data_IF_870493228867
#
_entry.id   IF_870493228867
#
_cell.length_a   1.000
_cell.length_b   1.000
_cell.length_c   1.000
_cell.angle_alpha   90.00
_cell.angle_beta   90.00
_cell.angle_gamma   90.00
#
_symmetry.space_group_name_H-M   'P 1'
#
loop_
_entity.id
_entity.type
_entity.pdbx_description
1 polymer ?
#
# COMPACT_ATOMS: atom_id res chain seq x y z
N UNK A 1 21.56 3.45 -21.30
CA UNK A 1 21.57 3.02 -20.35
C UNK A 1 21.13 1.48 -20.23
N UNK A 2 21.86 0.77 -19.07
CA UNK A 2 21.90 -0.21 -18.95
C UNK A 2 20.64 -0.96 -18.13
N UNK A 3 20.40 -2.02 -18.28
CA UNK A 3 19.21 -2.65 -17.50
C UNK A 3 19.47 -2.55 -15.89
N UNK A 4 20.42 -2.62 -15.02
CA UNK A 4 21.25 -2.45 -14.33
C UNK A 4 20.97 -1.13 -13.44
N UNK A 5 21.12 -0.24 -14.28
CA UNK A 5 21.19 1.45 -14.08
C UNK A 5 19.27 1.60 -13.98
N UNK A 6 18.95 1.13 -14.52
CA UNK A 6 16.94 0.89 -14.73
C UNK A 6 16.62 0.62 -13.26
N UNK A 7 16.54 -0.72 -12.87
CA UNK A 7 16.74 -1.48 -11.58
C UNK A 7 17.01 -0.60 -10.11
N UNK A 8 18.21 0.21 -10.45
CA UNK A 8 19.11 0.79 -9.53
C UNK A 8 17.75 2.11 -8.93
N UNK A 9 17.52 2.52 -10.25
CA UNK A 9 17.40 3.87 -10.57
C UNK A 9 15.19 3.55 -9.63
N UNK A 10 14.74 2.35 -9.99
CA UNK A 10 13.47 2.27 -10.11
C UNK A 10 13.62 1.82 -8.08
N UNK A 11 14.62 1.89 -7.38
CA UNK A 11 14.25 1.34 -5.83
C UNK A 11 14.52 2.90 -5.47
N UNK A 12 14.20 3.76 -5.69
CA UNK A 12 14.62 5.55 -4.96
C UNK A 12 13.13 5.85 -5.42
N UNK A 13 12.39 5.49 -6.28
CA UNK A 13 11.04 5.82 -6.92
C UNK A 13 10.11 6.21 -5.60
N UNK A 14 9.68 4.85 -4.97
CA UNK A 14 8.90 4.90 -3.76
C UNK A 14 8.85 6.02 -2.92
N UNK A 15 10.58 6.07 -2.51
CA UNK A 15 10.83 7.41 -1.38
C UNK A 15 10.72 8.54 -1.93
N UNK A 16 11.17 8.92 -3.26
CA UNK A 16 10.58 9.89 -3.87
C UNK A 16 9.44 10.30 -3.94
N UNK A 17 8.37 9.40 -4.41
CA UNK A 17 7.04 9.41 -4.37
C UNK A 17 6.45 10.12 -2.71
N UNK A 18 6.78 9.24 -1.78
CA UNK A 18 6.63 9.43 -0.20
C UNK A 18 7.19 10.92 0.18
N UNK A 19 7.97 11.46 -0.66
CA UNK A 19 8.60 12.75 0.08
C UNK A 19 7.63 13.67 -1.07
N UNK A 20 7.29 13.52 -1.59
CA UNK A 20 6.58 14.22 -2.20
C UNK A 20 5.33 14.31 -1.41
N UNK A 21 4.67 13.13 -1.21
CA UNK A 21 3.25 12.87 -0.69
C UNK A 21 3.64 13.90 0.95
N UNK A 22 4.38 13.92 1.49
CA UNK A 22 4.62 14.68 2.46
C UNK A 22 4.61 16.18 2.08
N UNK A 23 4.96 16.74 1.09
CA UNK A 23 5.25 17.87 0.98
C UNK A 23 3.91 18.55 0.38
N UNK A 24 2.96 18.03 -0.10
CA UNK A 24 1.19 17.42 -0.72
C UNK A 24 1.62 18.09 -2.12
N UNK A 25 2.46 17.64 -2.97
CA UNK A 25 2.96 17.98 -4.15
C UNK A 25 2.17 16.70 -4.81
N UNK A 26 0.86 16.52 -5.14
CA UNK A 26 -0.07 15.42 -5.95
C UNK A 26 -0.13 15.00 -6.91
N UNK A 27 0.39 16.12 -7.58
CA UNK A 27 0.62 15.83 -9.08
C UNK A 27 1.60 15.24 -9.33
N UNK A 28 3.01 15.63 -8.71
CA UNK A 28 4.14 14.63 -8.55
C UNK A 28 4.46 13.20 -8.22
N UNK A 29 3.91 13.16 -6.95
CA UNK A 29 3.20 11.25 -6.35
C UNK A 29 2.80 11.04 -7.79
N UNK A 30 1.46 11.62 -8.44
CA UNK A 30 1.22 10.53 -9.68
C UNK A 30 2.03 10.52 -10.73
N UNK A 31 2.75 11.51 -11.16
CA UNK A 31 4.07 11.53 -12.38
C UNK A 31 5.05 10.06 -11.83
N UNK A 32 5.56 10.09 -10.50
CA UNK A 32 6.33 9.15 -9.90
C UNK A 32 5.35 7.69 -9.78
N UNK A 33 4.12 7.48 -9.94
CA UNK A 33 3.80 6.11 -9.65
C UNK A 33 3.55 5.92 -10.87
N UNK A 34 3.31 7.08 -11.90
CA UNK A 34 3.39 6.55 -13.31
C UNK A 34 4.89 5.65 -13.94
N UNK A 35 5.53 6.28 -13.53
CA UNK A 35 6.91 6.05 -13.86
C UNK A 35 7.43 4.43 -13.38
N UNK A 36 7.19 4.47 -11.76
CA UNK A 36 7.27 3.24 -11.52
C UNK A 36 6.38 2.12 -12.53
N UNK A 37 4.61 2.28 -12.61
CA UNK A 37 4.00 1.14 -13.16
C UNK A 37 4.81 1.12 -14.59
N UNK A 38 5.16 2.01 -15.45
CA UNK A 38 5.59 1.79 -16.97
C UNK A 38 7.37 0.68 -16.86
N UNK A 39 8.04 1.11 -15.24
CA UNK A 39 9.15 0.82 -15.56
C UNK A 39 8.97 -0.96 -15.59
N UNK A 40 8.59 -1.70 -15.68
CA UNK A 40 8.23 -3.27 -15.22
C UNK A 40 9.12 -3.23 -14.01
N UNK A 41 8.42 -2.72 -12.53
CA UNK A 41 9.56 -2.80 -11.15
C UNK A 41 9.60 -4.36 -11.04
N UNK A 42 10.24 -4.94 -9.86
CA UNK A 42 10.02 -5.52 -8.68
C UNK A 42 8.58 -5.63 -8.15
N UNK A 43 8.29 -6.43 -7.23
CA UNK A 43 6.56 -6.72 -7.20
C UNK A 43 7.23 -6.06 -5.56
N UNK A 44 7.97 -5.56 -5.08
CA UNK A 44 8.00 -5.43 -3.93
C UNK A 44 8.66 -3.59 -4.24
N UNK A 45 8.52 -3.18 -5.01
CA UNK A 45 8.72 -1.62 -5.42
C UNK A 45 7.53 -1.44 -6.35
N UNK A 46 6.51 -1.78 -7.06
CA UNK A 46 5.59 -1.48 -7.39
C UNK A 46 4.39 -1.38 -5.77
N UNK A 47 4.71 -2.55 -5.04
CA UNK A 47 4.15 -2.21 -4.21
C UNK A 47 4.08 -1.17 -2.80
N UNK A 48 5.65 -0.76 -2.61
CA UNK A 48 5.48 0.26 -2.40
C UNK A 48 5.29 1.62 -2.73
N UNK A 49 5.36 1.58 -4.13
CA UNK A 49 4.72 2.89 -5.26
C UNK A 49 3.30 2.86 -4.99
N UNK A 50 2.77 1.81 -4.77
CA UNK A 50 1.02 1.81 -5.14
C UNK A 50 0.91 2.17 -3.59
N UNK A 51 1.31 1.82 -2.24
CA UNK A 51 1.08 1.86 -1.23
C UNK A 51 0.83 3.88 -1.06
N UNK A 52 2.11 4.47 -1.46
CA UNK A 52 2.29 5.67 -1.26
C UNK A 52 1.42 6.79 -2.32
N UNK A 53 0.62 6.37 -3.49
CA UNK A 53 0.01 6.58 -4.52
C UNK A 53 -1.77 6.82 -3.78
N UNK A 54 -1.83 5.22 -3.29
CA UNK A 54 -2.88 5.28 -2.36
C UNK A 54 -3.41 6.20 -0.68
N UNK A 55 -2.28 6.00 -0.65
CA UNK A 55 -1.99 6.90 0.59
C UNK A 55 -2.34 8.18 0.56
N UNK A 56 -1.49 8.81 -0.59
CA UNK A 56 -1.89 10.86 -1.18
C UNK A 56 -2.96 10.71 -1.55
N UNK A 57 -4.01 9.59 -2.27
CA UNK A 57 -5.74 9.97 -1.96
C UNK A 57 -6.06 10.12 -1.24
N UNK A 58 -5.58 8.74 -0.01
CA UNK A 58 -6.22 8.85 1.49
C UNK A 58 -6.41 10.74 1.98
N UNK A 59 -5.08 10.89 2.02
CA UNK A 59 -4.24 11.93 2.96
C UNK A 59 -5.25 13.53 2.28
N UNK A 60 -5.68 13.45 0.68
CA UNK A 60 -6.84 13.95 0.41
C UNK A 60 -8.49 13.89 0.66
N UNK A 61 -8.51 12.75 1.56
CA UNK A 61 -9.66 13.12 1.75
C UNK A 61 -10.76 11.76 1.03
N UNK A 62 -9.75 11.05 0.34
CA UNK A 62 -10.45 10.57 -0.80
C UNK A 62 -10.18 8.86 -0.65
N UNK A 63 -10.87 8.23 0.32
CA UNK A 63 -10.62 7.12 0.69
C UNK A 63 -11.26 5.94 -0.05
N UNK A 64 -12.20 6.20 -0.70
CA UNK A 64 -12.93 5.62 -1.99
C UNK A 64 -11.61 5.29 -2.90
N UNK A 65 -11.41 6.11 -3.32
CA UNK A 65 -10.29 6.21 -4.51
C UNK A 65 -9.07 5.08 -4.37
N UNK A 66 -8.47 5.79 -2.84
CA UNK A 66 -7.69 4.97 -2.47
C UNK A 66 -7.79 3.61 -2.37
N UNK A 67 -8.87 3.25 -1.21
CA UNK A 67 -9.50 1.48 -1.61
C UNK A 67 -9.53 0.99 -2.64
N UNK A 68 -10.00 1.72 -4.17
CA UNK A 68 -9.77 1.22 -5.39
C UNK A 68 -8.62 0.82 -5.67
N UNK A 69 -7.86 1.73 -5.49
CA UNK A 69 -6.19 1.49 -6.26
C UNK A 69 -5.59 0.85 -5.42
N UNK A 70 -6.04 0.19 -4.08
CA UNK A 70 -5.74 -1.48 -3.36
C UNK A 70 -6.26 -2.70 -4.23
N UNK A 71 -7.26 -2.67 -4.83
CA UNK A 71 -7.53 -3.97 -5.42
C UNK A 71 -6.58 -4.63 -6.01
N UNK A 72 -5.70 -4.24 -6.57
CA UNK A 72 -5.29 -5.51 -7.33
C UNK A 72 -4.30 -5.94 -6.76
N UNK A 73 -4.02 -5.55 -5.31
CA UNK A 73 -3.17 -6.10 -4.44
C UNK A 73 -3.65 -7.55 -3.52
N UNK A 74 -5.10 -7.74 -3.43
CA UNK A 74 -5.67 -8.66 -2.73
C UNK A 74 -5.82 -9.82 -3.61
N UNK A 75 -4.78 -10.36 -4.71
CA UNK A 75 -5.19 -11.34 -5.37
C UNK A 75 -4.31 -12.48 -4.42
N UNK A 76 -5.50 -13.59 -4.49
CA UNK A 76 -5.00 -14.63 -3.98
C UNK A 76 -3.53 -15.45 -3.97
N UNK A 77 -2.81 -16.04 -3.35
CA UNK A 77 -1.45 -16.53 -3.48
C UNK A 77 -1.21 -17.28 -2.98
N UNK A 78 -0.37 -18.15 -3.34
CA UNK A 78 -0.26 -19.37 -2.85
C UNK A 78 1.10 -19.25 -1.56
N UNK A 79 1.72 -18.56 -2.04
CA UNK A 79 3.20 -17.57 -1.31
C UNK A 79 2.90 -15.82 -0.92
N UNK A 80 2.72 -16.49 0.38
CA UNK A 80 2.77 -15.09 0.88
C UNK A 80 3.55 -14.11 1.52
N UNK A 81 4.10 -13.05 0.64
CA UNK A 81 5.33 -12.39 0.64
C UNK A 81 4.82 -10.93 1.53
N UNK A 82 6.21 -10.57 2.19
CA UNK A 82 5.70 -9.30 3.02
C UNK A 82 5.19 -8.45 2.11
N UNK A 83 5.73 -8.17 0.70
CA UNK A 83 5.06 -7.12 0.53
C UNK A 83 3.63 -7.07 0.56
N UNK A 84 2.90 -8.27 -0.30
CA UNK A 84 1.16 -8.36 -0.01
C UNK A 84 1.09 -8.43 1.47
N UNK A 85 1.42 -8.67 2.82
CA UNK A 85 1.22 -8.44 4.08
C UNK A 85 0.94 -6.58 4.03
N UNK A 86 1.91 -5.83 3.86
CA UNK A 86 2.07 -4.49 3.65
C UNK A 86 1.13 -3.58 2.88
N UNK A 87 0.54 -4.10 1.91
CA UNK A 87 -0.42 -3.58 0.89
C UNK A 87 -1.94 -4.14 1.76
N UNK A 88 -1.92 -5.12 2.36
CA UNK A 88 -2.92 -5.53 2.83
C UNK A 88 -3.35 -4.91 4.12
N UNK A 89 -2.35 -4.45 4.89
CA UNK A 89 -2.87 -3.63 6.26
C UNK A 89 -2.69 -2.09 5.81
N UNK A 90 -2.27 -1.76 4.68
CA UNK A 90 -3.08 -0.37 4.22
C UNK A 90 -4.02 -0.35 3.93
N UNK A 91 -4.92 -1.30 2.94
CA UNK A 91 -5.99 -1.27 2.78
C UNK A 91 -7.17 -1.88 4.12
N UNK A 92 -6.64 -2.80 4.90
CA UNK A 92 -7.54 -2.39 6.22
C UNK A 92 -7.51 -1.50 6.88
N UNK A 93 -6.59 -0.55 7.00
CA UNK A 93 -5.99 0.84 7.10
C UNK A 93 -7.55 1.76 7.21
N UNK A 94 -7.08 1.79 5.59
CA UNK A 94 -8.44 2.32 4.71
C UNK A 94 -9.37 2.20 5.19
N UNK A 95 -10.24 1.01 5.38
CA UNK A 95 -11.40 0.69 5.84
C UNK A 95 -12.15 1.13 7.14
N UNK A 96 -10.80 1.04 8.05
CA UNK A 96 -11.15 1.41 9.32
C UNK A 96 -11.10 2.89 9.28
N UNK A 97 -10.34 3.70 8.50
CA UNK A 97 -10.76 4.91 8.43
C UNK A 97 -12.15 5.57 7.89
N UNK A 98 -12.51 4.71 7.15
CA UNK A 98 -13.80 4.86 6.46
C UNK A 98 -14.88 4.32 7.26
N UNK A 99 -14.22 3.86 8.38
CA UNK A 99 -15.53 3.08 9.04
C UNK A 99 -16.24 2.02 8.75
N UNK A 100 -15.85 0.93 8.36
CA UNK A 100 -16.32 0.01 7.74
C UNK A 100 -15.34 -1.11 8.46
N UNK A 101 -15.61 -1.72 9.75
CA UNK A 101 -14.95 -2.11 11.07
C UNK A 101 -15.26 -3.73 10.51
N UNK A 102 -15.90 -4.16 9.35
CA UNK A 102 -16.11 -5.52 9.26
C UNK A 102 -15.11 -5.92 8.24
N UNK A 103 -15.29 -4.88 7.18
CA UNK A 103 -14.07 -5.08 5.93
C UNK A 103 -12.70 -4.91 6.74
N UNK A 104 -12.32 -3.93 7.46
CA UNK A 104 -11.01 -3.76 8.26
C UNK A 104 -10.94 -4.95 8.54
N UNK A 105 -11.75 -5.48 9.56
CA UNK A 105 -11.43 -6.88 10.62
C UNK A 105 -10.95 -7.70 10.12
N UNK A 106 -11.87 -8.35 8.95
CA UNK A 106 -11.22 -8.95 7.48
C UNK A 106 -9.86 -9.07 7.45
N UNK A 107 -9.13 -7.92 6.95
CA UNK A 107 -8.30 -7.98 6.56
C UNK A 107 -7.20 -7.86 7.36
N UNK A 108 -7.09 -7.11 8.80
CA UNK A 108 -6.31 -7.91 9.67
C UNK A 108 -6.21 -8.99 9.88
N UNK A 109 -7.85 -9.59 10.58
CA UNK A 109 -7.37 -10.95 10.54
C UNK A 109 -6.89 -12.28 9.60
N UNK A 110 -6.86 -11.75 8.41
CA UNK A 110 -6.07 -12.08 7.37
C UNK A 110 -4.74 -11.91 7.37
N UNK A 111 -4.19 -11.21 7.61
CA UNK A 111 -2.85 -11.03 8.02
C UNK A 111 -2.23 -11.80 9.26
N UNK A 112 -3.42 -11.61 10.60
CA UNK A 112 -2.90 -12.40 11.17
C UNK A 112 -2.81 -13.63 11.73
N UNK A 113 -3.80 -14.46 10.50
CA UNK A 113 -3.45 -15.56 10.67
C UNK A 113 -2.14 -16.15 9.60
N UNK A 114 -1.48 -15.69 8.80
CA UNK A 114 0.07 -15.57 8.14
C UNK A 114 0.87 -15.05 9.19
N UNK A 115 0.55 -14.18 9.76
CA UNK A 115 1.55 -13.44 11.07
C UNK A 115 0.95 -12.90 12.38
N UNK A 116 0.84 -13.39 13.29
CA UNK A 116 0.26 -12.83 14.09
C UNK A 116 0.86 -11.70 14.61
N UNK A 117 2.25 -11.81 15.01
CA UNK A 117 3.44 -10.95 15.33
C UNK A 117 3.46 -9.35 14.14
N UNK A 118 2.75 -9.73 12.78
CA UNK A 118 2.74 -8.39 12.41
C UNK A 118 2.03 -6.84 12.48
N UNK A 119 3.15 -5.84 12.47
CA UNK A 119 3.24 -4.75 13.17
C UNK A 119 1.99 -4.85 14.23
N UNK A 120 0.81 -3.83 14.27
CA UNK A 120 0.12 -4.15 15.68
C UNK A 120 -1.38 -4.65 15.40
N UNK A 121 -1.43 -5.88 14.64
CA UNK A 121 -2.52 -6.37 14.32
C UNK A 121 -3.68 -6.78 15.12
N UNK A 122 -2.49 -7.14 16.26
CA UNK A 122 -3.73 -7.86 17.11
C UNK A 122 -4.26 -7.05 18.07
N UNK A 123 -3.54 -5.77 18.44
CA UNK A 123 -4.04 -4.46 18.93
C UNK A 123 -5.08 -3.95 18.08
N UNK A 124 -5.00 -3.51 16.69
CA UNK A 124 -5.83 -2.85 15.91
C UNK A 124 -7.20 -4.37 16.19
N UNK A 125 -6.91 -5.51 16.18
CA UNK A 125 -8.34 -6.39 16.25
C UNK A 125 -9.31 -6.41 17.37
N UNK A 126 -8.33 -6.11 18.19
CA UNK A 126 -9.21 -5.56 19.78
C UNK A 126 -9.55 -4.19 19.81
N UNK A 127 -9.55 -3.84 19.22
CA UNK A 127 -10.06 -2.24 19.16
C UNK A 127 -11.01 -1.97 17.86
N UNK A 128 -10.96 -2.27 16.66
CA UNK A 128 -11.88 -2.75 15.68
C UNK A 128 -13.30 -3.11 16.01
N UNK A 129 -14.46 -1.92 15.49
CA UNK A 129 -15.57 -1.96 16.15
C UNK A 129 -16.43 -2.01 17.43
N UNK A 130 -15.62 -1.43 18.33
CA UNK A 130 -15.65 -0.86 19.49
C UNK A 130 -16.34 0.55 19.54
#
# INVERSE_FOLDING_TARGET
ESAHDLHENQEILPPLADCYRALERWSAVERVWLLIRESSPRHEILAEGRIVAAGALADRGNLSAAIEMMMPAIKKTKSVKDHHLRQWYVLADFYDRLNDPIKARRWFATIAEIDPEYFDVQTRLRHIGR
#
